data_IF_889346237795
#
_entry.id   IF_889346237795
#
_cell.length_a   1.000
_cell.length_b   1.000
_cell.length_c   1.000
_cell.angle_alpha   90.00
_cell.angle_beta   90.00
_cell.angle_gamma   90.00
#
_symmetry.space_group_name_H-M   'P 1'
#
loop_
_entity.id
_entity.type
_entity.pdbx_description
1 polymer ?
#
# COMPACT_ATOMS: atom_id res chain seq x y z
N UNK A 1 7.42 -5.94 -12.61
CA UNK A 1 7.07 -4.73 -11.49
C UNK A 1 5.94 -5.47 -11.02
N UNK A 2 6.03 -5.94 -9.64
CA UNK A 2 5.23 -6.97 -8.33
C UNK A 2 5.29 -5.50 -7.54
N UNK A 3 3.72 -5.32 -7.47
CA UNK A 3 3.00 -4.19 -6.04
C UNK A 3 2.25 -5.17 -5.28
N UNK A 4 2.86 -4.67 -3.53
CA UNK A 4 2.38 -5.53 -2.96
C UNK A 4 1.61 -4.57 -2.21
N UNK A 5 0.09 -4.93 -0.77
CA UNK A 5 -0.24 -4.77 -0.46
C UNK A 5 -0.07 -5.12 1.27
N UNK A 6 -0.59 -4.59 2.07
CA UNK A 6 -0.59 -4.80 3.74
C UNK A 6 -1.31 -4.39 4.02
N UNK A 7 -2.39 -5.07 5.15
CA UNK A 7 -3.82 -4.54 5.25
C UNK A 7 -3.66 -4.06 6.57
N UNK A 8 -4.09 -3.08 7.35
CA UNK A 8 -3.83 -3.18 9.29
C UNK A 8 -5.18 -2.61 9.79
N UNK A 9 -5.52 -3.57 10.00
CA UNK A 9 -7.67 -3.00 10.30
C UNK A 9 -8.02 -2.52 9.27
N UNK A 10 -8.39 -1.17 9.34
CA UNK A 10 -9.06 -1.02 8.01
C UNK A 10 -8.12 0.05 7.62
N UNK A 11 -6.73 0.17 7.80
CA UNK A 11 -5.85 0.80 6.97
C UNK A 11 -5.22 -0.24 5.51
N UNK A 12 -5.10 0.17 4.40
CA UNK A 12 -4.52 -0.51 3.17
C UNK A 12 -3.28 0.43 2.58
N UNK A 13 -2.10 -0.08 2.43
CA UNK A 13 -0.56 0.20 1.49
C UNK A 13 -0.55 -0.34 0.26
N UNK A 14 -0.53 0.34 -0.32
CA UNK A 14 -0.05 -0.03 -1.61
C UNK A 14 1.30 0.56 -1.77
N UNK A 15 2.68 -0.85 -1.65
CA UNK A 15 3.77 -0.21 -2.11
C UNK A 15 4.25 -1.09 -2.89
N UNK A 16 5.56 -0.47 -3.57
CA UNK A 16 6.87 -1.73 -4.13
C UNK A 16 7.87 -1.31 -3.72
N UNK A 17 8.48 -2.92 -3.23
CA UNK A 17 9.47 -3.12 -2.74
C UNK A 17 10.78 -2.99 -3.74
N UNK A 18 11.68 -2.01 -3.36
CA UNK A 18 12.17 -1.53 -3.93
C UNK A 18 13.88 -2.23 -2.90
N UNK A 19 15.09 -2.36 -3.95
CA UNK A 19 16.22 -2.91 -3.25
C UNK A 19 16.77 -2.42 -2.06
N UNK A 20 16.64 -1.09 -1.30
CA UNK A 20 17.20 -0.66 0.12
C UNK A 20 15.49 -0.07 0.26
N UNK A 21 14.65 -0.56 0.07
CA UNK A 21 13.59 -0.11 1.14
C UNK A 21 12.13 -0.34 0.25
N UNK A 22 10.97 0.34 0.51
CA UNK A 22 9.86 0.50 -0.57
C UNK A 22 9.22 2.02 -0.59
N UNK A 23 8.44 2.03 -1.73
CA UNK A 23 8.38 2.94 -2.26
C UNK A 23 6.67 2.70 -1.63
N UNK A 24 6.24 3.58 -0.94
CA UNK A 24 4.75 4.09 -0.70
C UNK A 24 3.66 4.86 -1.63
N UNK A 25 3.54 4.06 -2.68
CA UNK A 25 2.15 4.43 -3.49
C UNK A 25 0.79 5.05 -3.05
N UNK A 26 0.28 5.00 -1.95
CA UNK A 26 -0.52 5.48 -1.39
C UNK A 26 -1.10 4.74 -0.51
N UNK A 27 -1.72 5.87 0.52
CA UNK A 27 -2.46 5.37 1.85
C UNK A 27 -3.74 5.64 2.39
N UNK A 28 -5.09 5.08 1.95
CA UNK A 28 -6.35 5.45 2.14
C UNK A 28 -7.33 4.73 2.68
N UNK A 29 -8.02 5.19 3.29
CA UNK A 29 -9.06 4.62 4.12
C UNK A 29 -10.27 3.77 2.98
N UNK A 30 -9.73 2.18 3.14
CA UNK A 30 -11.52 1.52 1.91
C UNK A 30 -12.49 2.37 2.00
N UNK A 31 -12.87 2.69 3.07
CA UNK A 31 -14.50 3.66 2.58
C UNK A 31 -14.42 4.47 1.85
N UNK A 32 -13.52 5.09 1.34
CA UNK A 32 -13.13 6.09 0.17
C UNK A 32 -12.30 5.66 -1.07
N UNK A 33 -12.83 4.11 -1.03
CA UNK A 33 -12.22 3.55 -2.79
C UNK A 33 -13.35 3.69 -3.71
N UNK A 34 -14.96 3.36 -3.11
CA UNK A 34 -15.73 2.69 -4.00
C UNK A 34 -16.62 4.59 -4.57
#
# INVERSE_FOLDING_TARGET
MTARVLIEGRYIVIYEPQMEGILVVGMRDPEHWL
#
